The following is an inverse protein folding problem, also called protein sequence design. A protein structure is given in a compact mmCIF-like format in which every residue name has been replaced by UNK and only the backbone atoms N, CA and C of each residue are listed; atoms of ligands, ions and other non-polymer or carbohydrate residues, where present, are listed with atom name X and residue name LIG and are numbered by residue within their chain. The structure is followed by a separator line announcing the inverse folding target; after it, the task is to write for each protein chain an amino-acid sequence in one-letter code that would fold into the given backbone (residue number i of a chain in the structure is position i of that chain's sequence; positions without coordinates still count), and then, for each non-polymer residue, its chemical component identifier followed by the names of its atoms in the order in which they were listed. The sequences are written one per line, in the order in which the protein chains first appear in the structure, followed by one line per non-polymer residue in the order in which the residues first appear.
data_IF_940400837663
#
_entry.id   IF_940400837663
#
_cell.length_a   1.000
_cell.length_b   1.000
_cell.length_c   1.000
_cell.angle_alpha   90.00
_cell.angle_beta   90.00
_cell.angle_gamma   90.00
#
_symmetry.space_group_name_H-M   'P 1'
#
loop_
_entity.id
_entity.type
_entity.pdbx_description
1 polymer ?
#
# COMPACT_ATOMS: atom_id res chain seq x y z
N UNK A 1 7.14 10.18 11.91
CA UNK A 1 6.30 8.95 11.37
C UNK A 1 6.25 8.50 9.80
N UNK A 2 6.48 7.24 9.83
CA UNK A 2 6.04 6.63 8.71
C UNK A 2 4.79 5.59 8.62
N UNK A 3 3.88 6.00 7.51
CA UNK A 3 2.70 5.31 7.16
C UNK A 3 3.12 3.78 5.71
N UNK A 4 2.72 2.72 6.37
CA UNK A 4 2.55 2.09 5.05
C UNK A 4 1.17 2.11 4.29
N UNK A 5 0.94 2.47 2.93
CA UNK A 5 -0.16 2.31 2.21
C UNK A 5 -0.45 1.05 1.50
N UNK A 6 -1.87 0.70 1.25
CA UNK A 6 -1.84 0.03 -0.01
C UNK A 6 -2.46 0.66 -1.51
N UNK A 7 -2.41 0.08 -2.11
CA UNK A 7 -2.20 0.54 -3.70
C UNK A 7 -3.31 1.75 -4.02
N UNK A 8 -4.49 1.24 -3.24
CA UNK A 8 -5.75 2.33 -3.49
C UNK A 8 -5.66 3.87 -2.99
N UNK A 9 -4.82 3.48 -1.52
CA UNK A 9 -4.29 4.46 -0.74
C UNK A 9 -3.56 5.40 -1.22
N UNK A 10 -2.34 4.92 -2.52
CA UNK A 10 -1.38 5.03 -2.64
C UNK A 10 -1.68 5.80 -4.38
N UNK A 11 -2.52 5.34 -4.84
CA UNK A 11 -3.28 5.98 -6.16
C UNK A 11 -4.10 7.43 -5.60
N UNK A 12 -4.42 7.37 -4.46
CA UNK A 12 -5.31 8.57 -4.11
C UNK A 12 -4.70 9.62 -3.36
N UNK A 13 -3.76 9.06 -3.21
CA UNK A 13 -2.35 10.47 -2.25
C UNK A 13 -2.13 10.80 -3.74
N UNK A 14 -1.59 9.75 -4.78
CA UNK A 14 -0.37 10.78 -5.93
C UNK A 14 -1.26 11.34 -6.68
N UNK A 15 -2.82 11.14 -6.88
CA UNK A 15 -3.71 12.21 -7.76
C UNK A 15 -4.67 13.37 -6.66
N UNK A 16 -3.74 13.41 -5.35
CA UNK A 16 -5.03 14.18 -4.53
C UNK A 16 -6.04 13.92 -4.59
N UNK A 17 -6.91 13.12 -4.47
CA UNK A 17 -8.38 12.85 -4.78
C UNK A 17 -8.96 12.52 -3.55
N UNK A 18 -8.36 12.37 -2.12
CA UNK A 18 -8.96 12.07 -0.96
C UNK A 18 -8.51 12.57 0.02
N UNK A 19 -9.62 13.96 0.65
CA UNK A 19 -8.99 15.10 1.66
C UNK A 19 -8.47 14.47 3.01
N UNK A 20 -9.73 12.96 3.16
CA UNK A 20 -9.82 12.62 4.39
C UNK A 20 -7.91 11.44 4.57
N UNK A 21 -7.68 11.04 3.61
CA UNK A 21 -6.25 10.56 3.17
C UNK A 21 -5.50 11.35 3.47
N UNK A 22 -5.06 12.54 2.81
CA UNK A 22 -4.40 13.45 3.02
C UNK A 22 -4.34 14.41 4.48
N UNK A 23 -5.64 14.54 5.10
CA UNK A 23 -5.38 14.91 6.32
C UNK A 23 -5.49 13.57 7.10
N UNK A 24 -5.12 12.68 7.07
CA UNK A 24 -4.81 11.31 8.05
C UNK A 24 -3.72 11.01 8.22
N UNK A 25 -3.18 10.97 7.15
CA UNK A 25 -1.26 11.09 7.14
C UNK A 25 -0.78 12.27 6.95
N UNK A 26 -0.82 13.58 6.90
CA UNK A 26 -0.41 14.72 7.06
C UNK A 26 0.76 14.76 8.05
N UNK A 27 1.92 15.07 7.25
CA UNK A 27 3.28 15.46 8.21
C UNK A 27 4.00 13.83 8.53
N UNK A 28 3.36 12.86 8.02
CA UNK A 28 4.08 11.36 7.90
C UNK A 28 4.60 10.85 6.46
N UNK A 29 6.04 10.49 6.65
CA UNK A 29 6.55 9.95 5.34
C UNK A 29 5.63 8.81 4.97
N UNK A 30 5.31 8.94 3.67
CA UNK A 30 4.99 7.71 2.94
C UNK A 30 5.59 6.33 2.54
N UNK A 31 4.60 5.60 3.34
CA UNK A 31 5.50 3.80 2.08
C UNK A 31 4.94 3.16 1.60
N UNK A 32 4.84 2.24 0.55
CA UNK A 32 3.82 1.16 0.04
C UNK A 32 5.00 0.26 -0.18
N UNK A 33 4.25 -1.21 -0.59
CA UNK A 33 5.01 -2.23 -0.86
C UNK A 33 5.20 -2.17 -2.24
N UNK A 34 6.21 -3.32 -2.70
CA UNK A 34 6.53 -4.10 -3.46
C UNK A 34 5.36 -3.96 -4.43
N UNK A 35 4.59 -5.21 -3.90
CA UNK A 35 3.74 -5.52 -4.78
C UNK A 35 2.54 -4.93 -4.71
N UNK A 36 2.04 -3.95 -3.79
CA UNK A 36 0.81 -3.29 -3.99
C UNK A 36 1.31 -1.76 -5.22
N UNK A 37 2.77 -1.81 -5.25
CA UNK A 37 2.97 -0.61 -6.42
C UNK A 37 3.18 -1.51 -7.46
N UNK A 38 3.19 -2.41 -7.69
CA UNK A 38 3.76 -3.76 -9.12
C UNK A 38 2.12 -3.57 -9.42
N UNK A 39 1.27 -3.87 -8.54
CA UNK A 39 -0.57 -3.86 -8.48
C UNK A 39 -0.71 -2.50 -8.80
N UNK A 40 -0.72 -1.68 -8.87
CA UNK A 40 -0.97 -0.23 -9.15
C UNK A 40 -0.68 -0.30 -10.78
N UNK A 41 0.56 -0.46 -10.99
CA UNK A 41 1.12 0.07 -12.36
C UNK A 41 0.63 -1.17 -13.16
N UNK A 42 0.62 -2.26 -13.18
CA UNK A 42 -0.30 -3.37 -13.39
C UNK A 42 -1.68 -2.60 -14.17
N UNK A 43 -2.43 -2.23 -13.37
CA UNK A 43 -3.68 -1.54 -13.48
C UNK A 43 -4.10 -0.41 -14.68
N UNK A 44 -2.74 0.87 -14.04
CA UNK A 44 -2.43 1.76 -14.78
C UNK A 44 -2.48 1.70 -16.08
N UNK A 45 -1.21 0.43 -16.80
CA UNK A 45 -0.83 0.47 -17.84
C UNK A 45 -2.35 -0.25 -18.77
N UNK A 46 -3.34 -0.71 -18.09
CA UNK A 46 -4.46 -1.27 -19.12
C UNK A 46 -5.15 -0.19 -19.56
N UNK A 47 -5.33 -0.63 -20.81
CA UNK A 47 -5.89 0.50 -21.65
C UNK A 47 -6.97 0.78 -20.84
N UNK A 48 -7.91 0.34 -20.12
CA UNK A 48 -9.28 0.58 -19.47
C UNK A 48 -8.86 0.57 -18.15
N UNK A 49 -7.62 0.77 -17.70
CA UNK A 49 -7.03 1.05 -15.91
C UNK A 49 -8.03 0.30 -15.26
N UNK A 50 -7.89 -0.94 -15.46
CA UNK A 50 -8.95 -1.90 -14.77
C UNK A 50 -9.23 -1.73 -13.44
N UNK A 51 -9.29 -2.17 -12.45
CA UNK A 51 -10.32 -1.68 -11.31
C UNK A 51 -10.06 -0.90 -10.07
N UNK A 52 -8.76 -0.50 -10.31
CA UNK A 52 -8.43 0.81 -9.73
C UNK A 52 -8.20 1.87 -10.46
N UNK A 53 -8.50 1.74 -11.71
CA UNK A 53 -9.15 3.02 -12.01
C UNK A 53 -10.32 3.32 -12.81
N UNK A 54 -11.09 2.54 -12.82
CA UNK A 54 -12.46 2.56 -13.56
C UNK A 54 -13.13 3.94 -13.17
N UNK A 55 -13.65 4.35 -14.58
CA UNK A 55 -14.34 5.71 -14.39
C UNK A 55 -13.03 6.82 -14.27
N UNK A 56 -11.92 6.28 -13.97
CA UNK A 56 -10.78 7.75 -14.53
C UNK A 56 -10.67 8.41 -15.53
N UNK A 57 -10.53 9.62 -15.82
CA UNK A 57 -10.47 10.31 -17.39
C UNK A 57 -8.99 9.99 -17.69
N UNK A 58 -8.91 10.16 -18.62
CA UNK A 58 -7.86 9.97 -19.72
C UNK A 58 -6.38 10.88 -19.51
N UNK A 59 -6.70 12.24 -18.89
CA UNK A 59 -5.94 12.95 -18.28
C UNK A 59 -5.51 12.58 -16.97
N UNK A 60 -6.14 12.21 -16.19
CA UNK A 60 -5.92 11.91 -14.92
C UNK A 60 -5.33 10.74 -14.47
N UNK A 61 -5.66 9.53 -15.61
CA UNK A 61 -4.97 8.38 -15.96
C UNK A 61 -3.52 9.00 -16.46
N UNK A 62 -3.32 9.71 -17.13
CA UNK A 62 -1.96 9.64 -17.84
C UNK A 62 -0.92 11.01 -16.61
N UNK A 63 -1.60 11.45 -15.77
CA UNK A 63 -0.90 12.16 -14.40
C UNK A 63 -0.49 10.82 -13.86
N UNK A 64 -1.56 10.20 -13.24
CA UNK A 64 -1.11 9.08 -12.53
C UNK A 64 -0.05 8.29 -12.83
N UNK A 65 -0.03 7.77 -14.25
CA UNK A 65 0.95 6.83 -14.76
C UNK A 65 2.36 7.63 -15.11
N UNK A 66 2.75 9.15 -14.97
CA UNK A 66 3.84 9.69 -15.21
C UNK A 66 4.14 9.79 -13.59
N UNK A 67 3.36 10.20 -12.24
CA UNK A 67 3.94 9.42 -11.07
C UNK A 67 4.31 7.78 -10.51
N UNK A 68 3.84 7.21 -11.59
CA UNK A 68 4.30 6.02 -10.87
C UNK A 68 5.50 5.16 -12.16
N UNK A 69 5.65 5.81 -12.93
CA UNK A 69 6.92 5.57 -13.52
C UNK A 69 8.27 6.22 -13.17
N UNK A 70 7.52 7.81 -12.53
CA UNK A 70 8.63 8.44 -11.57
C UNK A 70 8.51 8.45 -10.34
N UNK A 71 8.04 7.83 -9.66
CA UNK A 71 7.69 7.38 -8.14
C UNK A 71 8.31 8.84 -7.54
N UNK A 72 8.28 9.29 -6.61
CA UNK A 72 8.24 10.09 -6.01
C UNK A 72 9.55 9.55 -5.08
N UNK A 73 10.78 10.20 -4.56
CA UNK A 73 11.70 9.68 -4.01
C UNK A 73 11.78 9.58 -2.53
N UNK A 74 10.59 10.48 -2.14
CA UNK A 74 10.11 10.38 -0.86
C UNK A 74 9.34 9.45 -0.61
N UNK A 75 8.41 8.89 -1.34
CA UNK A 75 8.05 7.73 -0.85
C UNK A 75 8.93 6.04 -0.65
N UNK A 76 8.66 5.28 0.14
CA UNK A 76 9.77 4.16 0.80
C UNK A 76 9.11 3.21 0.46
N UNK A 77 9.67 2.79 -0.50
CA UNK A 77 9.31 0.70 -0.65
C UNK A 77 11.03 0.40 -0.66
N UNK A 78 10.66 -0.59 -0.01
CA UNK A 78 11.86 -1.23 1.00
C UNK A 78 12.15 -2.84 -0.02
N UNK A 79 13.25 -2.49 -0.97
CA UNK A 79 13.46 -3.52 -1.74
C UNK A 79 13.03 -5.02 -1.46
N UNK A 80 12.44 -5.84 -2.06
CA UNK A 80 11.97 -7.39 -1.83
C UNK A 80 13.00 -8.20 -1.02
N UNK A 81 14.17 -8.00 -1.70
CA UNK A 81 15.13 -8.77 -1.04
C UNK A 81 15.49 -8.54 0.48
N UNK A 82 15.17 -7.46 1.16
CA UNK A 82 15.47 -7.00 2.20
C UNK A 82 14.00 -7.58 3.10
N UNK A 83 13.01 -7.95 2.60
CA UNK A 83 11.71 -8.62 3.41
C UNK A 83 11.45 -9.81 2.99
N UNK A 84 11.98 -10.83 2.29
CA UNK A 84 11.50 -11.74 1.80
C UNK A 84 11.90 -13.02 3.11
N UNK A 85 13.00 -12.73 3.93
CA UNK A 85 12.59 -14.15 4.89
C UNK A 85 11.89 -13.85 5.63
N UNK A 86 11.84 -12.19 6.03
CA UNK A 86 10.32 -12.40 7.08
C UNK A 86 8.78 -12.24 6.71
N UNK A 87 9.09 -12.17 5.64
CA UNK A 87 7.56 -12.63 4.82
C UNK A 87 7.33 -14.00 4.97
N UNK A 88 8.32 -14.76 4.73
CA UNK A 88 8.26 -16.29 4.51
C UNK A 88 7.85 -16.58 6.47
N UNK A 89 8.53 -15.96 7.05
CA UNK A 89 7.87 -16.11 8.50
C UNK A 89 7.30 -15.69 8.65
N UNK A 90 6.61 -14.67 8.50
CA UNK A 90 4.92 -14.87 8.66
C UNK A 90 4.18 -14.89 8.29
N UNK A 91 3.96 -15.40 6.82
CA UNK A 91 3.02 -16.71 5.94
C UNK A 91 3.27 -18.25 6.56
N UNK A 92 3.82 -18.78 6.95
CA UNK A 92 4.13 -19.52 7.95
C UNK A 92 3.58 -19.89 9.25
N UNK A 93 3.78 -18.55 10.04
CA UNK A 93 3.14 -17.84 11.14
C UNK A 93 2.09 -18.16 11.71
N UNK A 94 1.27 -17.31 9.97
CA UNK A 94 -0.34 -16.94 10.19
C UNK A 94 -0.86 -17.84 9.29
N UNK A 95 -1.83 -18.18 9.78
CA UNK A 95 -3.13 -18.65 8.57
C UNK A 95 -3.86 -17.36 8.20
N UNK A 96 -4.01 -17.78 7.00
CA UNK A 96 -5.15 -16.59 6.10
C UNK A 96 -4.20 -15.37 6.05
N UNK A 97 -3.17 -15.46 6.17
CA UNK A 97 -2.59 -13.63 5.54
C UNK A 97 -1.57 -13.90 4.20
N UNK A 98 -1.79 -13.48 3.05
CA UNK A 98 -1.89 -13.15 1.59
C UNK A 98 -0.35 -12.53 1.36
N UNK A 99 0.42 -12.72 0.43
CA UNK A 99 1.97 -12.24 0.02
C UNK A 99 1.66 -11.21 0.62
N UNK A 100 0.52 -10.38 -0.51
CA UNK A 100 0.40 -8.86 -0.27
C UNK A 100 0.44 -8.48 1.50
N UNK A 101 -0.18 -9.22 1.82
CA UNK A 101 -0.66 -8.32 3.69
C UNK A 101 0.92 -9.13 4.31
N UNK A 102 1.71 -10.19 3.99
CA UNK A 102 3.01 -10.53 4.19
C UNK A 102 4.12 -9.67 4.46
N UNK A 103 4.22 -8.87 2.65
CA UNK A 103 4.82 -7.54 3.11
C UNK A 103 4.49 -6.41 3.55
N UNK A 104 3.46 -6.18 3.41
CA UNK A 104 2.55 -5.04 4.01
C UNK A 104 3.27 -4.95 5.71
N UNK A 105 3.19 -6.42 6.39
CA UNK A 105 3.79 -6.17 7.48
C UNK A 105 4.92 -6.07 7.85
N UNK A 106 5.71 -6.79 7.16
CA UNK A 106 6.87 -6.74 6.78
C UNK A 106 7.85 -5.53 7.30
N UNK A 107 7.36 -4.50 5.88
CA UNK A 107 7.09 -3.34 5.70
C UNK A 107 6.80 -2.30 7.02
N UNK A 108 6.37 -2.67 7.56
CA UNK A 108 5.45 -1.85 8.69
C UNK A 108 6.78 -2.17 9.92
N UNK A 109 7.43 -3.47 10.15
CA UNK A 109 8.18 -4.05 11.50
C UNK A 109 9.44 -3.48 11.02
N UNK A 110 10.03 -3.12 9.58
CA UNK A 110 11.03 -2.66 9.28
C UNK A 110 11.11 -1.10 9.56
N UNK A 111 10.04 -0.61 8.55
CA UNK A 111 10.56 0.74 8.97
C UNK A 111 10.20 1.73 10.60
N UNK A 112 9.48 0.71 11.63
CA UNK A 112 8.80 0.45 12.46
C UNK A 112 7.06 1.39 12.26
N UNK A 113 6.82 1.25 11.49
CA UNK A 113 5.89 2.21 10.73
C UNK A 113 4.18 1.72 11.17
N UNK A 114 3.44 2.32 11.30
CA UNK A 114 1.94 2.10 11.12
C UNK A 114 1.39 1.50 9.69
N UNK A 115 0.38 0.93 9.61
CA UNK A 115 0.07 0.18 8.63
C UNK A 115 -1.82 0.36 8.26
N UNK A 116 -2.38 1.51 6.83
CA UNK A 116 -2.93 1.71 6.69
C UNK A 116 -3.59 1.05 5.66
N UNK A 117 -4.93 0.54 5.43
CA UNK A 117 -5.11 -0.15 3.83
C UNK A 117 -6.51 0.65 4.15
N UNK A 118 -6.95 0.14 2.56
CA UNK A 118 -8.18 0.60 2.26
C UNK A 118 -9.03 -0.40 2.48
N UNK A 119 -10.42 -0.73 2.53
CA UNK A 119 -11.39 -1.75 2.53
C UNK A 119 -11.23 -2.66 1.52
N UNK A 120 -10.49 -2.68 0.78
CA UNK A 120 -10.45 -3.69 0.07
C UNK A 120 -9.04 -4.52 -0.11
N UNK A 121 -8.24 -3.98 0.71
CA UNK A 121 -6.99 -4.96 1.70
C UNK A 121 -7.15 -5.13 2.89
N UNK A 122 -8.35 -4.58 3.40
CA UNK A 122 -8.88 -5.22 4.83
C UNK A 122 -9.22 -6.45 5.14
N UNK A 123 -8.55 -7.03 6.03
CA UNK A 123 -9.34 -8.72 6.46
C UNK A 123 -8.61 -9.27 7.50
N UNK A 124 -9.29 -10.45 7.99
CA UNK A 124 -8.61 -10.88 9.43
C UNK A 124 -7.33 -11.13 9.19
N UNK A 125 -6.73 -11.70 8.46
CA UNK A 125 -5.44 -12.24 8.28
C UNK A 125 -4.18 -11.58 8.45
N UNK A 126 -4.55 -10.14 8.13
CA UNK A 126 -3.88 -8.70 8.31
C UNK A 126 -3.89 -8.53 9.72
N UNK A 127 -5.31 -8.08 9.74
CA UNK A 127 -5.87 -7.73 10.86
C UNK A 127 -5.13 -8.37 12.31
N UNK A 128 -5.26 -9.75 12.29
CA UNK A 128 -4.52 -10.66 13.46
C UNK A 128 -3.20 -10.38 13.48
N UNK A 129 -2.62 -10.49 12.05
CA UNK A 129 -1.23 -10.59 12.17
C UNK A 129 -0.67 -9.26 12.73
N UNK A 130 -1.06 -8.36 12.23
CA UNK A 130 -0.65 -6.88 13.29
C UNK A 130 -1.21 -6.57 14.64
N UNK A 131 -2.15 -7.52 15.02
CA UNK A 131 -2.61 -7.64 16.58
C UNK A 131 -1.64 -8.25 16.88
N UNK A 132 -1.23 -9.80 17.04
CA UNK A 132 -0.14 -10.64 17.59
C UNK A 132 1.05 -9.50 17.63
N UNK A 133 1.45 -9.04 16.36
CA UNK A 133 2.76 -8.27 16.34
C UNK A 133 3.21 -6.91 16.68
N UNK A 134 1.93 -6.56 17.32
CA UNK A 134 2.12 -5.29 17.93
C UNK A 134 2.25 -4.01 16.62
N UNK A 135 1.75 -4.27 15.61
CA UNK A 135 2.07 -3.50 14.46
C UNK A 135 0.49 -2.25 14.80
N UNK A 136 0.70 -1.24 14.50
CA UNK A 136 -0.72 -0.29 14.64
C UNK A 136 -1.35 -0.28 13.21
N UNK A 137 -2.23 -0.36 13.36
CA UNK A 137 -3.16 -0.78 11.89
C UNK A 137 -4.41 -0.27 11.77
N UNK A 138 -4.80 0.27 10.89
CA UNK A 138 -5.65 1.24 10.55
C UNK A 138 -6.53 1.15 9.10
N UNK A 139 -7.61 1.25 8.92
CA UNK A 139 -8.48 1.22 7.72
C UNK A 139 -8.98 2.55 7.61
N UNK A 140 -8.79 3.10 5.74
CA UNK A 140 -9.95 3.65 5.54
C UNK A 140 -10.80 3.24 4.56
N UNK A 141 -11.90 3.39 4.97
CA UNK A 141 -13.27 2.67 4.25
C UNK A 141 -13.06 3.52 3.01
N UNK A 142 -13.85 3.37 2.21
CA UNK A 142 -14.26 4.46 0.95
C UNK A 142 -14.78 3.82 0.04
#
# INVERSE_FOLDING_TARGET
MTVVVDDHLLRDWLARRDPALLQAIDGEALATTNLWYARLCKSAARATGGALLAGWRRDERRALIASLVALPDDIVVIPMRQLAWKMGELVADHHGLSRLGAEAVASAIELNARLVVSARDDGPGIRQCCSTLGVDYGTLRR
#
